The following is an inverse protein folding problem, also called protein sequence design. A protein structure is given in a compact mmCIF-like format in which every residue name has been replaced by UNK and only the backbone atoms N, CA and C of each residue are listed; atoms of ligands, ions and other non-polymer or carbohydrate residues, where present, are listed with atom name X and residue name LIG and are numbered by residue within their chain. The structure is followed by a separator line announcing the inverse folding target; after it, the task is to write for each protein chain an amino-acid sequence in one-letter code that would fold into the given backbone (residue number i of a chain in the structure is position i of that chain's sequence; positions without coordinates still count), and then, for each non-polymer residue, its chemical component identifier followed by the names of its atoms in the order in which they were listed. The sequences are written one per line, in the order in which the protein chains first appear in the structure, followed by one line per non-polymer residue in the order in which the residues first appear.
data_IF_756769222867
#
_entry.id   IF_756769222867
#
_cell.length_a   1.000
_cell.length_b   1.000
_cell.length_c   1.000
_cell.angle_alpha   90.00
_cell.angle_beta   90.00
_cell.angle_gamma   90.00
#
_symmetry.space_group_name_H-M   'P 1'
#
loop_
_entity.id
_entity.type
_entity.pdbx_description
1 polymer ?
#
# COMPACT_ATOMS: atom_id res chain seq x y z
N UNK A 1 -6.28 14.68 -8.22
CA UNK A 1 -7.52 14.05 -8.49
C UNK A 1 -9.37 14.42 -9.08
N UNK A 2 -8.92 16.09 -9.23
CA UNK A 2 -10.02 16.37 -10.34
C UNK A 2 -10.11 16.02 -11.57
N UNK A 3 -8.77 15.57 -12.33
CA UNK A 3 -8.73 14.72 -13.54
C UNK A 3 -9.95 13.08 -13.32
N UNK A 4 -9.83 12.89 -12.17
CA UNK A 4 -10.14 10.99 -12.02
C UNK A 4 -11.73 11.34 -11.26
N UNK A 5 -12.11 12.30 -10.76
CA UNK A 5 -13.23 12.33 -9.79
C UNK A 5 -14.69 12.66 -11.08
N UNK A 6 -14.07 12.98 -12.35
CA UNK A 6 -15.05 13.00 -13.53
C UNK A 6 -15.67 11.70 -13.58
N UNK A 7 -14.47 10.83 -13.94
CA UNK A 7 -14.74 8.94 -13.96
C UNK A 7 -15.38 8.28 -12.65
N UNK A 8 -15.71 9.09 -11.62
CA UNK A 8 -15.80 7.88 -10.56
C UNK A 8 -17.24 8.40 -10.49
N UNK A 9 -18.45 7.31 -9.39
CA UNK A 9 -19.63 7.71 -9.84
C UNK A 9 -19.65 8.54 -8.04
N UNK A 10 -20.80 9.17 -8.68
CA UNK A 10 -21.37 10.27 -8.15
C UNK A 10 -22.86 10.12 -7.78
N UNK A 11 -23.55 10.24 -6.56
CA UNK A 11 -24.36 10.22 -6.14
C UNK A 11 -25.40 11.22 -5.57
N UNK A 12 -26.72 11.24 -5.75
CA UNK A 12 -27.71 12.26 -5.65
C UNK A 12 -28.96 11.77 -4.82
N UNK A 13 -30.22 12.47 -4.59
CA UNK A 13 -30.96 12.56 -3.79
C UNK A 13 -30.41 12.49 -2.46
N UNK A 14 -31.78 12.77 -1.05
CA UNK A 14 -31.89 13.22 -0.08
C UNK A 14 -31.03 12.21 1.03
N UNK A 15 -30.74 10.90 0.81
CA UNK A 15 -29.87 9.82 1.56
C UNK A 15 -28.60 9.25 0.53
N UNK A 16 -28.33 10.05 -0.69
CA UNK A 16 -27.26 9.66 -1.38
C UNK A 16 -27.23 8.02 -2.14
N UNK A 17 -28.67 7.69 -1.90
CA UNK A 17 -28.86 6.32 -2.73
C UNK A 17 -28.70 6.52 -4.58
N UNK A 18 -28.87 7.35 -5.12
CA UNK A 18 -29.22 7.16 -6.43
C UNK A 18 -28.11 7.47 -7.25
N UNK A 19 -27.73 6.91 -8.05
CA UNK A 19 -26.09 6.42 -8.81
C UNK A 19 -26.45 7.48 -10.26
N UNK A 20 -25.59 8.26 -10.33
CA UNK A 20 -25.68 9.40 -11.69
C UNK A 20 -24.54 8.47 -12.60
N UNK A 21 -25.71 8.62 -13.43
CA UNK A 21 -24.76 8.05 -15.28
C UNK A 21 -24.10 9.16 -15.26
N UNK A 22 -22.67 8.35 -15.50
CA UNK A 22 -21.48 9.43 -15.98
C UNK A 22 -21.32 9.78 -17.33
N UNK A 23 -21.31 10.71 -18.50
CA UNK A 23 -20.97 11.43 -19.43
C UNK A 23 -19.30 10.72 -19.37
N UNK A 24 -19.14 9.32 -20.04
CA UNK A 24 -17.57 8.74 -20.43
C UNK A 24 -17.36 9.24 -21.63
N UNK A 25 -16.43 9.50 -22.25
CA UNK A 25 -15.87 9.50 -23.61
C UNK A 25 -15.46 7.63 -24.01
N UNK A 26 -15.83 7.64 -25.38
CA UNK A 26 -15.82 5.95 -25.66
C UNK A 26 -15.01 5.50 -25.48
N UNK A 27 -13.18 5.92 -25.31
CA UNK A 27 -12.14 4.73 -24.60
C UNK A 27 -12.22 4.98 -23.28
N UNK A 28 -13.13 5.51 -22.46
CA UNK A 28 -13.43 6.05 -20.78
C UNK A 28 -13.59 5.24 -20.29
N UNK A 29 -13.20 4.28 -19.32
CA UNK A 29 -14.24 3.45 -17.99
C UNK A 29 -14.27 4.38 -16.76
N UNK A 30 -15.32 4.11 -16.31
CA UNK A 30 -16.03 3.80 -14.59
C UNK A 30 -14.34 3.91 -13.82
N UNK A 31 -14.08 4.79 -13.14
CA UNK A 31 -12.89 4.55 -11.86
C UNK A 31 -13.49 4.33 -10.93
N UNK A 32 -13.11 3.16 -9.83
CA UNK A 32 -13.31 3.28 -8.96
C UNK A 32 -12.18 3.33 -8.02
N UNK A 33 -12.41 4.14 -6.59
CA UNK A 33 -11.41 4.57 -5.36
C UNK A 33 -11.57 3.40 -4.33
N UNK A 34 -10.22 2.81 -4.57
CA UNK A 34 -9.80 1.27 -3.71
C UNK A 34 -8.99 2.30 -2.65
N UNK A 35 -9.36 2.14 -1.50
CA UNK A 35 -9.02 2.65 -0.07
C UNK A 35 -8.09 1.85 0.59
N UNK A 36 -7.19 1.93 1.23
CA UNK A 36 -6.38 0.59 2.58
C UNK A 36 -6.13 1.58 3.51
N UNK A 37 -6.15 0.98 4.56
CA UNK A 37 -5.36 1.25 6.03
C UNK A 37 -5.50 -0.05 6.79
N UNK A 38 -4.46 0.47 8.11
CA UNK A 38 -4.64 -0.59 8.65
C UNK A 38 -4.64 0.03 10.02
N UNK A 39 -5.78 -0.63 10.96
CA UNK A 39 -5.95 -0.07 12.15
C UNK A 39 -6.08 -1.55 13.04
N UNK A 40 -5.14 -1.41 14.58
CA UNK A 40 -5.34 -2.09 15.45
C UNK A 40 -6.32 -1.69 16.88
N UNK A 41 -6.61 -2.93 17.27
CA UNK A 41 -8.02 -3.19 18.21
C UNK A 41 -7.44 -3.65 19.53
N UNK A 42 -7.14 -3.04 20.69
CA UNK A 42 -6.94 -4.08 21.34
C UNK A 42 -8.20 -4.34 22.53
N UNK A 43 -7.57 -5.67 23.14
CA UNK A 43 -8.72 -6.02 24.12
C UNK A 43 -9.49 -5.70 25.05
N UNK A 44 -8.75 -4.18 25.93
CA UNK A 44 -8.98 -3.44 26.94
C UNK A 44 -9.26 -1.75 26.20
N UNK A 45 -9.63 -2.11 24.84
CA UNK A 45 -10.02 -0.64 24.10
C UNK A 45 -11.77 -0.60 24.65
N UNK A 46 -11.66 0.57 25.68
CA UNK A 46 -12.91 0.53 27.06
C UNK A 46 -13.19 1.90 26.61
N UNK A 47 -14.10 2.44 27.52
CA UNK A 47 -14.45 3.94 27.80
C UNK A 47 -13.59 4.37 28.98
N UNK A 48 -12.49 5.16 28.54
CA UNK A 48 -11.24 5.60 29.75
C UNK A 48 -12.21 5.91 30.81
N UNK A 49 -12.95 6.83 30.98
CA UNK A 49 -13.90 7.37 31.63
C UNK A 49 -15.39 6.66 32.35
N UNK A 50 -15.55 6.46 33.40
CA UNK A 50 -16.65 5.97 33.87
C UNK A 50 -17.34 6.23 35.22
N UNK A 51 -18.46 6.98 35.34
CA UNK A 51 -18.98 7.05 36.57
C UNK A 51 -19.12 5.96 37.61
N UNK A 52 -18.62 5.87 38.60
CA UNK A 52 -18.65 4.97 39.66
C UNK A 52 -18.96 5.63 40.81
N UNK A 53 -19.92 5.25 42.19
CA UNK A 53 -20.10 5.59 43.19
C UNK A 53 -18.87 5.83 43.82
N UNK A 54 -18.96 6.43 45.49
CA UNK A 54 -18.01 6.32 46.16
C UNK A 54 -17.10 5.80 46.96
N UNK A 55 -17.74 4.16 46.88
CA UNK A 55 -17.65 2.99 47.58
C UNK A 55 -16.78 1.80 46.67
N UNK A 56 -17.17 2.07 45.26
CA UNK A 56 -16.73 1.52 44.30
C UNK A 56 -16.05 1.85 43.48
N UNK A 57 -14.57 0.98 43.67
CA UNK A 57 -13.06 1.33 42.87
C UNK A 57 -12.92 0.10 42.11
N UNK A 58 -13.56 -0.12 41.00
CA UNK A 58 -13.25 -0.88 39.80
C UNK A 58 -12.15 -1.27 39.35
N UNK A 59 -11.15 -2.43 39.38
CA UNK A 59 -9.93 -2.33 39.46
C UNK A 59 -10.10 -2.63 37.29
N UNK A 60 -9.55 -2.46 36.86
CA UNK A 60 -8.67 -2.12 35.63
C UNK A 60 -7.81 -3.12 35.30
N UNK A 61 -7.48 -4.01 34.07
CA UNK A 61 -6.46 -4.69 33.69
C UNK A 61 -5.05 -3.72 33.03
N UNK A 62 -4.17 -3.64 33.66
CA UNK A 62 -2.87 -3.37 33.32
C UNK A 62 -2.62 -3.22 31.68
N UNK A 63 -2.63 -1.84 30.49
CA UNK A 63 -2.10 -2.10 29.59
C UNK A 63 -3.32 -1.90 28.81
N UNK A 64 -3.12 -2.49 27.87
CA UNK A 64 -4.09 -2.46 26.65
C UNK A 64 -4.32 -3.85 26.23
N UNK A 65 -3.63 -4.85 26.99
CA UNK A 65 -4.34 -6.20 26.65
C UNK A 65 -3.58 -6.88 24.84
N UNK A 66 -4.67 -7.98 24.99
CA UNK A 66 -4.00 -8.54 23.73
C UNK A 66 -4.56 -7.49 22.38
N UNK A 67 -3.74 -7.59 21.15
CA UNK A 67 -4.05 -6.27 20.06
C UNK A 67 -4.50 -8.20 18.78
N UNK A 68 -5.07 -7.04 18.04
CA UNK A 68 -5.50 -7.56 16.32
C UNK A 68 -4.98 -6.16 15.54
N UNK A 69 -4.72 -6.56 14.66
CA UNK A 69 -4.40 -5.15 13.60
C UNK A 69 -5.44 -6.09 12.45
N UNK A 70 -6.04 -5.13 11.97
CA UNK A 70 -6.99 -5.45 10.15
C UNK A 70 -6.12 -4.74 9.48
N UNK A 71 -5.89 -5.25 7.78
CA UNK A 71 -5.98 -4.31 6.88
C UNK A 71 -7.28 -4.85 5.83
N UNK A 72 -7.63 -3.63 5.63
CA UNK A 72 -8.19 -3.95 4.85
C UNK A 72 -8.60 -3.00 3.45
N UNK A 73 -8.71 -3.71 2.03
CA UNK A 73 -9.34 -2.94 1.55
C UNK A 73 -10.59 -2.42 1.20
N UNK A 74 -10.82 -1.37 1.13
CA UNK A 74 -12.37 -0.79 0.77
C UNK A 74 -12.20 0.09 -0.54
N UNK A 75 -14.11 -0.26 -0.98
CA UNK A 75 -14.59 0.29 -2.15
C UNK A 75 -15.61 0.74 -1.73
N UNK A 76 -16.24 1.97 -2.30
CA UNK A 76 -17.53 2.80 -2.14
C UNK A 76 -18.87 1.85 -2.26
N UNK A 77 -18.58 0.76 -3.20
CA UNK A 77 -19.73 0.30 -3.80
C UNK A 77 -19.79 -1.25 -3.43
N UNK A 78 -18.71 -1.68 -2.83
CA UNK A 78 -18.65 -2.92 -1.79
C UNK A 78 -18.33 -2.76 -0.27
N UNK A 79 -18.21 -1.88 0.28
CA UNK A 79 -17.34 -1.58 1.43
C UNK A 79 -15.93 -2.41 1.25
N UNK A 80 -15.62 -3.14 2.44
CA UNK A 80 -14.53 -3.97 2.13
C UNK A 80 -14.75 -5.14 1.09
N UNK A 81 -14.00 -5.03 0.08
CA UNK A 81 -14.01 -5.89 -1.31
C UNK A 81 -13.80 -7.18 -1.06
N UNK A 82 -15.42 -7.77 -0.91
CA UNK A 82 -15.43 -9.22 -0.89
C UNK A 82 -16.00 -9.64 -1.57
N UNK A 83 -16.11 -10.83 -2.48
CA UNK A 83 -17.23 -11.56 -3.49
C UNK A 83 -17.84 -11.81 -2.94
N UNK A 84 -19.20 -11.76 -3.31
CA UNK A 84 -20.62 -12.44 -3.32
C UNK A 84 -20.60 -13.73 -3.41
N UNK A 85 -21.66 -14.30 -3.19
CA UNK A 85 -21.38 -15.98 -3.48
C UNK A 85 -21.62 -16.48 -5.04
N UNK A 86 -22.32 -15.58 -5.41
CA UNK A 86 -22.38 -15.66 -6.72
C UNK A 86 -21.02 -15.40 -7.86
N UNK A 87 -20.32 -14.42 -7.51
CA UNK A 87 -19.14 -14.29 -7.72
C UNK A 87 -18.07 -15.07 -7.56
N UNK A 88 -18.58 -15.72 -6.16
CA UNK A 88 -17.27 -16.73 -5.75
C UNK A 88 -17.72 -18.23 -6.88
N UNK A 89 -18.88 -18.46 -7.28
CA UNK A 89 -19.01 -19.36 -8.02
C UNK A 89 -18.18 -19.43 -9.59
N UNK A 90 -18.28 -18.00 -10.28
CA UNK A 90 -17.58 -17.61 -11.57
C UNK A 90 -16.55 -17.62 -11.31
N UNK A 91 -15.78 -17.09 -9.79
CA UNK A 91 -14.23 -16.88 -9.97
C UNK A 91 -13.91 -17.82 -8.42
N UNK A 92 -13.35 -19.36 -8.96
CA UNK A 92 -13.13 -20.08 -7.48
C UNK A 92 -11.85 -19.93 -7.14
N UNK A 93 -10.98 -19.65 -8.02
CA UNK A 93 -9.53 -19.47 -7.88
C UNK A 93 -9.19 -17.75 -7.07
N UNK A 94 -10.07 -16.91 -6.83
CA UNK A 94 -10.20 -16.12 -6.50
C UNK A 94 -10.73 -15.39 -5.31
N UNK A 95 -9.34 -14.84 -4.67
CA UNK A 95 -9.85 -15.20 -2.86
C UNK A 95 -11.36 -14.36 -2.71
N UNK A 96 -11.74 -14.51 -1.40
CA UNK A 96 -12.95 -14.35 -1.26
C UNK A 96 -12.83 -12.79 -0.76
N UNK A 97 -12.28 -12.15 0.04
CA UNK A 97 -12.20 -10.81 0.63
C UNK A 97 -10.66 -10.42 0.46
N UNK A 98 -10.30 -8.90 0.89
CA UNK A 98 -9.24 -8.50 0.64
C UNK A 98 -8.72 -7.72 2.13
N UNK A 99 -9.47 -8.54 3.11
CA UNK A 99 -9.50 -8.38 4.39
C UNK A 99 -7.95 -9.49 5.25
N UNK A 100 -7.69 -8.83 6.02
CA UNK A 100 -6.34 -9.55 6.55
C UNK A 100 -6.10 -8.80 7.93
N UNK A 101 -6.65 -9.85 8.91
CA UNK A 101 -6.79 -9.74 10.37
C UNK A 101 -5.40 -10.44 11.11
N UNK A 102 -4.53 -10.08 11.94
CA UNK A 102 -3.44 -10.21 12.28
C UNK A 102 -3.03 -9.84 13.89
N UNK A 103 -2.91 -11.47 14.62
CA UNK A 103 -2.36 -11.28 16.46
C UNK A 103 -0.87 -10.61 16.12
N UNK A 104 -0.67 -9.19 16.28
CA UNK A 104 0.63 -8.70 16.67
C UNK A 104 1.54 -9.44 17.67
N UNK A 105 2.74 -9.85 17.66
CA UNK A 105 3.12 -10.00 18.49
C UNK A 105 4.41 -11.25 17.91
N UNK A 106 5.63 -11.17 18.91
CA UNK A 106 7.03 -11.78 18.68
C UNK A 106 6.38 -13.28 18.62
N UNK A 107 5.63 -13.77 19.39
CA UNK A 107 5.35 -15.31 19.64
C UNK A 107 3.65 -15.80 19.14
N UNK A 108 3.27 -14.25 18.28
CA UNK A 108 2.35 -14.72 17.65
C UNK A 108 2.48 -14.89 16.03
N UNK A 109 1.53 -13.68 15.30
CA UNK A 109 1.63 -14.39 14.15
C UNK A 109 3.01 -12.83 13.29
N UNK A 110 3.78 -12.06 14.59
CA UNK A 110 4.21 -11.21 13.94
C UNK A 110 3.82 -9.64 13.85
N UNK A 111 4.60 -9.13 12.89
CA UNK A 111 4.30 -7.73 12.62
C UNK A 111 3.88 -7.34 11.69
N UNK A 112 2.82 -6.76 10.73
CA UNK A 112 2.57 -6.31 9.19
C UNK A 112 3.91 -5.55 8.97
N UNK A 113 4.42 -6.24 7.58
CA UNK A 113 5.30 -5.36 6.57
C UNK A 113 4.74 -5.31 5.63
N UNK A 114 5.65 -4.14 4.94
CA UNK A 114 5.31 -3.69 3.49
C UNK A 114 5.08 -5.03 2.28
N UNK A 115 5.96 -6.31 2.56
CA UNK A 115 6.39 -7.43 1.97
C UNK A 115 4.33 -8.41 1.80
N UNK A 116 3.91 -8.26 3.33
CA UNK A 116 2.38 -8.74 3.59
C UNK A 116 1.61 -7.38 2.74
N UNK A 117 1.63 -6.15 3.26
CA UNK A 117 0.38 -5.42 2.46
C UNK A 117 0.59 -5.73 0.33
N UNK A 118 2.09 -5.88 0.22
CA UNK A 118 2.38 -5.84 -1.32
C UNK A 118 1.47 -7.28 -1.67
N UNK A 119 1.96 -8.16 -0.74
CA UNK A 119 0.97 -9.46 -0.87
C UNK A 119 -0.50 -9.61 -1.06
N UNK A 120 -0.86 -8.82 -0.09
CA UNK A 120 -2.68 -8.57 -0.20
C UNK A 120 -2.90 -8.10 -1.36
N UNK A 121 -1.89 -6.66 -1.69
CA UNK A 121 -2.22 -6.09 -3.01
C UNK A 121 -2.47 -7.33 -4.14
N UNK A 122 -1.24 -7.86 -4.23
CA UNK A 122 -0.76 -8.29 -5.41
C UNK A 122 -2.21 -9.96 -5.25
N UNK A 123 -2.40 -10.56 -4.57
CA UNK A 123 -2.92 -11.75 -4.34
C UNK A 123 -4.08 -11.91 -4.01
N UNK A 124 -4.77 -10.38 -3.24
CA UNK A 124 -6.12 -10.25 -2.93
C UNK A 124 -6.81 -9.27 -3.66
N UNK A 125 -6.33 -7.91 -3.14
CA UNK A 125 -7.18 -6.40 -3.83
C UNK A 125 -7.08 -6.45 -5.21
N UNK A 126 -6.26 -7.20 -5.71
CA UNK A 126 -5.74 -6.74 -7.23
C UNK A 126 -7.09 -7.95 -8.03
N UNK A 127 -7.09 -9.11 -7.99
CA UNK A 127 -7.82 -10.21 -7.89
C UNK A 127 -9.43 -10.24 -7.77
N UNK A 128 -9.90 -9.91 -6.77
CA UNK A 128 -10.82 -9.13 -6.32
C UNK A 128 -11.86 -8.24 -7.16
N UNK A 129 -10.26 -6.94 -7.34
CA UNK A 129 -11.40 -5.77 -7.85
C UNK A 129 -12.08 -6.00 -9.31
N UNK A 130 -10.60 -7.08 -10.23
CA UNK A 130 -11.10 -7.50 -11.64
C UNK A 130 -12.43 -8.80 -11.38
N UNK A 131 -12.61 -9.33 -10.56
CA UNK A 131 -14.37 -10.10 -10.10
C UNK A 131 -15.08 -9.09 -9.97
N UNK A 132 -14.95 -7.77 -9.17
CA UNK A 132 -16.33 -7.43 -8.35
C UNK A 132 -16.15 -6.14 -10.06
N UNK A 133 -15.84 -5.76 -10.47
CA UNK A 133 -15.61 -5.36 -11.55
C UNK A 133 -15.18 -4.87 -12.87
N UNK A 134 -15.95 -5.95 -13.51
CA UNK A 134 -15.39 -5.95 -14.92
C UNK A 134 -15.88 -4.70 -15.67
N UNK A 135 -14.70 -4.53 -16.53
CA UNK A 135 -14.38 -3.64 -17.40
C UNK A 135 -14.08 -1.91 -16.71
N UNK A 136 -14.05 -1.51 -15.31
CA UNK A 136 -13.92 -0.31 -14.53
C UNK A 136 -11.86 -0.67 -14.63
N UNK A 137 -11.46 0.75 -14.02
CA UNK A 137 -10.71 1.12 -13.78
C UNK A 137 -10.21 1.40 -11.91
N UNK A 138 -9.01 0.96 -11.67
CA UNK A 138 -9.51 1.16 -10.02
C UNK A 138 -8.19 2.20 -9.55
N UNK A 139 -8.52 2.90 -9.26
CA UNK A 139 -7.78 4.15 -8.75
C UNK A 139 -7.48 3.69 -6.76
N UNK A 140 -6.25 2.93 -6.28
CA UNK A 140 -5.78 2.41 -5.13
C UNK A 140 -4.87 4.08 -4.41
N UNK A 141 -5.74 4.20 -3.49
CA UNK A 141 -5.36 5.34 -2.40
C UNK A 141 -4.93 4.50 -0.97
N UNK A 142 -3.70 4.66 -0.75
CA UNK A 142 -2.68 4.66 0.36
C UNK A 142 -2.46 5.89 0.95
N UNK A 143 -2.37 5.78 2.45
CA UNK A 143 -1.87 6.61 3.37
C UNK A 143 -0.03 6.88 3.07
N UNK A 144 0.07 8.05 3.51
CA UNK A 144 1.57 8.11 3.86
C UNK A 144 2.71 7.72 4.81
N UNK A 145 2.25 6.31 5.24
CA UNK A 145 2.79 5.50 6.44
C UNK A 145 4.34 4.89 5.66
N UNK A 146 5.10 4.74 6.79
CA UNK A 146 6.69 4.60 6.25
C UNK A 146 6.52 3.01 5.92
N UNK A 147 5.57 2.33 5.99
CA UNK A 147 5.24 0.90 5.26
C UNK A 147 4.97 0.99 4.17
N UNK A 148 4.15 1.80 3.37
CA UNK A 148 4.07 2.32 2.13
C UNK A 148 5.24 2.74 1.51
N UNK A 149 5.56 3.64 1.82
CA UNK A 149 6.84 4.10 1.58
C UNK A 149 8.78 3.08 1.51
N UNK A 150 8.11 1.68 1.73
CA UNK A 150 9.56 0.77 1.61
C UNK A 150 9.94 0.57 -0.03
N UNK A 151 10.90 0.54 -0.08
CA UNK A 151 11.65 0.46 -1.15
C UNK A 151 11.83 -1.14 -1.11
N UNK A 152 11.78 -1.25 -2.70
CA UNK A 152 12.46 -2.69 -2.62
C UNK A 152 13.72 -3.11 -2.58
N UNK A 153 14.12 -4.39 -2.08
CA UNK A 153 15.66 -4.65 -1.84
C UNK A 153 16.31 -4.23 -2.37
N UNK A 154 16.19 -4.46 -3.81
CA UNK A 154 17.23 -3.59 -5.25
C UNK A 154 17.08 -2.07 -5.62
N UNK A 155 16.28 -1.80 -4.69
CA UNK A 155 15.90 -0.33 -5.48
C UNK A 155 17.00 0.82 -4.82
N UNK A 156 16.81 2.25 -6.29
CA UNK A 156 18.01 3.01 -5.99
C UNK A 156 17.69 3.57 -4.81
N UNK A 157 19.29 3.99 -3.50
CA UNK A 157 18.82 4.51 -3.04
C UNK A 157 20.42 5.30 -2.62
N UNK A 158 20.23 6.62 -2.88
CA UNK A 158 21.26 7.28 -2.87
C UNK A 158 21.97 7.69 -0.69
N UNK A 159 20.75 7.34 -0.07
CA UNK A 159 21.40 7.64 1.21
C UNK A 159 22.15 6.92 1.69
N UNK A 160 22.22 5.41 0.75
CA UNK A 160 23.36 4.55 1.58
C UNK A 160 24.31 4.19 0.76
N UNK A 161 24.72 4.84 -0.48
CA UNK A 161 26.20 4.70 -1.14
C UNK A 161 26.99 4.90 -0.75
N UNK A 162 28.19 4.92 -0.51
CA UNK A 162 29.81 5.11 0.01
C UNK A 162 30.75 5.87 -1.04
N UNK A 163 31.23 6.79 -0.71
CA UNK A 163 32.08 7.68 -1.59
C UNK A 163 32.79 6.44 -2.63
N UNK A 164 33.06 5.44 -1.99
CA UNK A 164 34.06 4.19 -2.90
C UNK A 164 33.64 3.23 -3.52
N UNK A 165 33.68 2.82 -4.40
CA UNK A 165 32.84 1.26 -5.04
C UNK A 165 33.23 0.14 -4.16
N UNK A 166 32.95 -0.77 -4.09
CA UNK A 166 33.26 -2.25 -3.69
C UNK A 166 32.85 -2.20 -1.92
N UNK A 167 31.94 -1.12 -1.76
CA UNK A 167 31.32 -1.49 0.02
C UNK A 167 30.97 -2.56 0.05
N UNK A 168 31.48 -3.08 1.00
CA UNK A 168 30.74 -4.30 1.79
C UNK A 168 29.51 -4.48 2.23
N UNK A 169 29.09 -3.24 2.57
CA UNK A 169 28.12 -2.45 3.52
C UNK A 169 26.90 -1.98 2.42
N UNK A 170 26.99 -1.57 1.42
CA UNK A 170 26.18 -1.49 -0.15
C UNK A 170 25.43 -2.51 -0.80
N UNK A 171 24.46 -3.21 -0.51
CA UNK A 171 23.48 -3.78 -0.85
C UNK A 171 23.82 -3.42 -2.17
N UNK A 172 23.52 -4.76 -3.44
CA UNK A 172 23.28 -4.54 -4.85
C UNK A 172 21.84 -3.73 -5.08
N UNK A 173 21.50 -2.86 -5.54
CA UNK A 173 20.98 -1.91 -6.17
C UNK A 173 20.91 -1.59 -8.01
N UNK A 174 19.58 -1.58 -8.24
CA UNK A 174 19.27 -2.10 -9.72
C UNK A 174 19.65 -0.87 -10.65
N UNK A 175 20.18 -0.88 -12.15
CA UNK A 175 20.32 -0.03 -12.60
C UNK A 175 19.11 1.41 -12.71
N UNK A 176 19.84 2.46 -12.53
CA UNK A 176 19.16 3.52 -12.98
C UNK A 176 19.07 4.22 -14.39
N UNK A 177 18.87 5.31 -14.19
CA UNK A 177 18.81 6.63 -15.66
C UNK A 177 18.90 7.43 -15.00
N UNK A 178 19.24 8.34 -15.91
CA UNK A 178 19.17 9.91 -16.00
C UNK A 178 19.04 10.29 -17.10
N UNK A 179 18.49 11.45 -17.12
CA UNK A 179 18.24 12.60 -18.46
C UNK A 179 19.41 13.65 -18.43
N UNK A 180 20.40 13.79 -19.17
CA UNK A 180 20.66 14.86 -19.23
C UNK A 180 20.49 16.80 -19.75
N UNK A 181 20.87 17.48 -20.10
CA UNK A 181 20.26 18.65 -20.49
C UNK A 181 19.81 18.96 -21.97
N UNK A 182 20.12 17.77 -22.26
CA UNK A 182 19.38 17.94 -24.13
C UNK A 182 17.97 16.84 -23.86
N UNK A 183 18.19 16.34 -22.90
CA UNK A 183 16.43 15.54 -22.31
C UNK A 183 16.78 14.08 -22.73
N UNK A 184 18.00 13.77 -23.06
CA UNK A 184 18.87 12.93 -23.83
C UNK A 184 18.69 11.53 -22.61
N UNK A 185 17.97 10.12 -22.54
CA UNK A 185 18.12 9.05 -21.47
C UNK A 185 19.40 8.41 -21.42
N UNK A 186 20.33 8.21 -20.44
CA UNK A 186 21.09 7.81 -19.92
C UNK A 186 21.16 6.67 -18.85
N UNK A 187 21.56 5.20 -19.74
CA UNK A 187 21.50 3.99 -18.27
C UNK A 187 22.43 4.43 -17.77
N UNK A 188 22.38 4.25 -16.26
CA UNK A 188 23.39 4.66 -15.12
C UNK A 188 23.37 3.16 -14.85
N UNK A 189 24.51 2.25 -14.98
CA UNK A 189 24.65 1.32 -14.28
C UNK A 189 25.28 1.30 -13.18
N UNK A 190 24.60 0.65 -11.78
CA UNK A 190 25.04 0.49 -10.34
C UNK A 190 26.38 -0.27 -10.07
N UNK A 191 26.38 -1.37 -10.90
CA UNK A 191 27.79 -2.45 -10.86
C UNK A 191 28.52 -1.75 -11.53
N UNK A 192 30.08 -2.24 -11.25
CA UNK A 192 31.42 -2.31 -11.91
C UNK A 192 31.24 -3.17 -13.33
N UNK A 193 32.12 -3.05 -13.48
CA UNK A 193 32.37 -4.64 -14.88
C UNK A 193 32.69 -5.68 -13.73
N UNK A 194 32.91 -5.37 -12.74
CA UNK A 194 33.47 -6.80 -11.79
C UNK A 194 32.08 -7.27 -10.58
N UNK A 195 30.97 -6.75 -11.14
CA UNK A 195 29.33 -6.93 -10.63
C UNK A 195 29.69 -6.21 -8.94
N UNK A 196 30.91 -5.29 -8.49
CA UNK A 196 30.65 -4.87 -7.42
C UNK A 196 29.88 -3.26 -7.13
N UNK A 197 28.99 -3.38 -6.32
CA UNK A 197 28.33 -2.22 -6.16
C UNK A 197 29.11 -0.97 -6.37
N UNK A 198 28.93 -0.21 -6.99
CA UNK A 198 29.53 1.46 -7.42
C UNK A 198 29.41 2.51 -6.28
N UNK A 199 30.23 3.27 -5.76
CA UNK A 199 30.15 4.26 -5.16
C UNK A 199 29.66 5.31 -5.71
N UNK A 200 29.59 6.64 -4.81
CA UNK A 200 29.09 7.96 -5.38
C UNK A 200 30.14 8.59 -5.96
N UNK A 201 31.31 8.37 -5.88
CA UNK A 201 32.63 9.11 -6.80
C UNK A 201 32.69 8.07 -8.50
N UNK A 202 32.20 7.11 -8.64
CA UNK A 202 32.50 6.70 -9.57
C UNK A 202 31.44 6.75 -10.40
N UNK A 203 29.93 7.17 -9.76
CA UNK A 203 28.88 7.35 -10.78
C UNK A 203 28.55 8.65 -10.56
N UNK A 204 29.27 9.52 -10.25
CA UNK A 204 29.42 11.30 -10.60
C UNK A 204 30.20 11.58 -11.65
N UNK A 205 31.40 10.59 -11.76
CA UNK A 205 32.58 10.94 -12.66
C UNK A 205 31.84 10.27 -13.66
N UNK A 206 31.15 9.28 -13.96
CA UNK A 206 30.52 8.79 -15.24
C UNK A 206 29.51 9.85 -15.75
N UNK A 207 29.03 10.75 -14.86
CA UNK A 207 28.02 11.58 -14.85
C UNK A 207 28.41 12.96 -15.23
N UNK A 208 29.73 13.27 -14.73
CA UNK A 208 30.46 14.73 -15.65
C UNK A 208 30.11 15.83 -14.26
N UNK A 209 29.79 15.00 -12.63
CA UNK A 209 29.22 15.78 -11.66
C UNK A 209 30.51 15.52 -10.72
N UNK A 210 31.70 14.68 -11.10
CA UNK A 210 32.34 15.30 -10.18
C UNK A 210 34.15 14.81 -10.79
N UNK A 211 34.80 16.11 -10.51
CA UNK A 211 36.65 16.21 -11.64
C UNK A 211 37.35 15.67 -9.88
#
# INVERSE_FOLDING_TARGET
MEGYEKRMAKYEGTDMGEVIELALQPNEKKLVLVTHDESCFSSYDGKHTIWVDQDHKPLRPKGEGRSIMVSAFLCECHRPMKLTDEQRLLHPNVPLEAVRIIKPGKNEDGYWTNADLVKQLQEEAIPIFKALHPNYEALFMFDNSQNHHALPLDALNARVLTIKDASKIVKFQRNGWWKDKNGDLHIQSMQTSLGQPKGLKSILTERGLWS
#
